data_IF_669786398664
#
_entry.id   IF_669786398664
#
_cell.length_a   1.000
_cell.length_b   1.000
_cell.length_c   1.000
_cell.angle_alpha   90.00
_cell.angle_beta   90.00
_cell.angle_gamma   90.00
#
_symmetry.space_group_name_H-M   'P 1'
#
loop_
_entity.id
_entity.type
_entity.pdbx_description
1 polymer ?
#
# COMPACT_ATOMS: atom_id res chain seq x y z
N UNK A 1 18.58 11.35 1.20
CA UNK A 1 17.40 12.84 1.32
C UNK A 1 16.65 13.02 1.47
N UNK A 2 15.50 11.91 1.27
CA UNK A 2 14.18 11.71 1.34
C UNK A 2 14.11 11.85 2.92
N UNK A 3 14.88 11.30 3.83
CA UNK A 3 14.52 10.86 5.34
C UNK A 3 14.66 12.59 6.11
N UNK A 4 15.50 13.32 5.59
CA UNK A 4 16.15 14.72 5.49
C UNK A 4 14.69 15.67 5.28
N UNK A 5 14.31 15.67 4.41
CA UNK A 5 13.04 16.72 4.10
C UNK A 5 11.89 16.17 5.07
N UNK A 6 11.66 14.87 5.42
CA UNK A 6 10.31 14.89 6.24
C UNK A 6 10.58 14.68 7.62
N UNK A 7 12.85 14.45 7.87
CA UNK A 7 13.11 14.59 9.59
C UNK A 7 12.72 16.42 9.65
N UNK A 8 13.00 17.34 8.42
CA UNK A 8 12.87 19.32 8.58
C UNK A 8 11.80 19.20 8.95
N UNK A 9 10.72 18.80 8.05
CA UNK A 9 9.34 19.22 8.38
C UNK A 9 8.80 18.89 9.28
N UNK A 10 9.26 17.87 9.87
CA UNK A 10 8.31 17.00 11.43
C UNK A 10 9.14 17.89 12.74
N UNK A 11 10.42 18.64 12.63
CA UNK A 11 10.99 19.38 13.38
C UNK A 11 10.49 21.04 13.45
N UNK A 12 10.16 21.41 12.29
CA UNK A 12 9.59 22.25 11.69
C UNK A 12 7.92 22.95 12.24
N UNK A 13 7.45 22.07 11.94
CA UNK A 13 5.79 21.78 12.60
C UNK A 13 6.06 21.39 14.25
N UNK A 14 6.82 20.92 14.91
CA UNK A 14 6.80 21.11 15.87
C UNK A 14 6.61 19.39 16.04
N UNK A 15 6.40 18.43 15.20
CA UNK A 15 5.93 17.02 15.17
C UNK A 15 6.96 15.78 15.27
N UNK A 16 6.48 14.76 15.20
CA UNK A 16 7.47 13.50 15.76
C UNK A 16 8.01 13.04 14.12
N UNK A 17 9.26 12.19 13.85
CA UNK A 17 9.65 11.67 12.75
C UNK A 17 9.60 10.43 13.06
N UNK A 18 9.13 9.30 12.47
CA UNK A 18 8.44 8.00 12.98
C UNK A 18 9.61 7.10 11.03
N UNK A 19 10.25 6.46 12.23
CA UNK A 19 10.55 5.47 11.47
C UNK A 19 9.99 4.15 11.57
N UNK A 20 9.86 3.81 10.07
CA UNK A 20 8.82 2.84 9.89
C UNK A 20 9.80 1.87 8.46
N UNK A 21 9.41 0.20 9.32
CA UNK A 21 10.44 -0.83 7.72
C UNK A 21 9.51 -0.75 7.04
N UNK A 22 9.80 -1.04 5.90
CA UNK A 22 8.50 -1.54 4.89
C UNK A 22 8.93 -2.81 4.26
N UNK A 23 9.13 -3.49 5.14
CA UNK A 23 9.67 -5.19 4.68
C UNK A 23 8.66 -6.23 3.80
N UNK A 24 7.61 -5.75 3.12
CA UNK A 24 6.52 -6.74 2.70
C UNK A 24 6.77 -6.89 1.51
N UNK A 25 8.11 -6.44 0.67
CA UNK A 25 9.01 -7.41 -0.72
C UNK A 25 10.22 -8.25 0.09
N UNK A 26 9.76 -9.46 0.51
CA UNK A 26 10.21 -10.54 1.19
C UNK A 26 11.22 -10.85 0.14
N UNK A 27 11.73 -10.48 -1.38
CA UNK A 27 11.92 -10.85 -2.57
C UNK A 27 13.49 -10.00 -2.45
N UNK A 28 13.32 -8.38 -2.42
CA UNK A 28 14.38 -7.41 -1.95
C UNK A 28 14.64 -7.42 -0.43
N UNK A 29 14.73 -8.57 0.66
CA UNK A 29 15.28 -8.96 1.67
C UNK A 29 16.62 -8.63 1.63
N UNK A 30 17.64 -7.61 2.07
CA UNK A 30 19.06 -7.88 2.89
C UNK A 30 19.32 -7.94 3.77
N UNK A 31 20.40 -8.97 4.26
CA UNK A 31 20.66 -8.92 5.85
C UNK A 31 21.40 -7.55 6.00
N UNK A 32 21.30 -6.94 7.44
CA UNK A 32 21.83 -5.99 7.65
C UNK A 32 21.33 -4.65 7.22
N UNK A 33 20.60 -4.90 6.08
CA UNK A 33 19.98 -3.17 5.66
C UNK A 33 19.21 -2.35 6.88
N UNK A 34 18.96 -3.08 7.65
CA UNK A 34 18.26 -1.88 8.78
C UNK A 34 18.99 -1.43 9.50
N UNK A 35 20.43 -1.89 9.89
CA UNK A 35 21.53 -1.48 10.41
C UNK A 35 21.86 -0.66 9.62
N UNK A 36 21.99 -0.39 8.38
CA UNK A 36 22.65 0.35 7.59
C UNK A 36 21.60 1.62 7.41
N UNK A 37 20.30 1.39 8.04
CA UNK A 37 19.46 2.82 7.63
C UNK A 37 19.29 3.43 9.32
N UNK A 38 19.85 2.37 10.21
CA UNK A 38 20.32 3.35 11.43
C UNK A 38 21.40 4.25 11.66
N UNK A 39 22.50 3.45 11.39
CA UNK A 39 23.89 3.92 11.23
C UNK A 39 24.19 5.04 10.44
N UNK A 40 23.14 5.18 9.11
CA UNK A 40 23.53 6.53 8.31
C UNK A 40 22.56 7.34 9.04
N UNK A 41 21.75 7.25 9.44
CA UNK A 41 20.68 8.07 10.14
C UNK A 41 21.49 8.88 11.13
N UNK A 42 21.74 7.83 12.05
CA UNK A 42 22.57 8.35 13.26
C UNK A 42 23.76 9.16 12.99
N UNK A 43 24.35 8.92 11.63
CA UNK A 43 25.93 9.63 10.92
C UNK A 43 25.44 10.75 10.39
N UNK A 44 24.08 10.99 10.21
CA UNK A 44 23.82 12.21 9.51
C UNK A 44 22.55 13.35 10.49
N UNK A 45 23.10 12.75 11.64
CA UNK A 45 22.19 13.40 12.65
C UNK A 45 20.50 13.42 12.87
N UNK A 46 19.98 12.54 11.62
CA UNK A 46 19.00 12.74 12.01
C UNK A 46 18.02 11.30 13.00
N UNK A 47 17.95 11.85 13.91
CA UNK A 47 17.24 11.41 15.03
C UNK A 47 15.21 10.97 14.68
N UNK A 48 15.02 9.54 15.39
CA UNK A 48 13.67 9.76 15.04
C UNK A 48 13.05 8.91 16.39
N UNK A 49 11.77 9.82 16.42
CA UNK A 49 10.99 9.81 18.04
C UNK A 49 10.26 8.91 18.48
N UNK A 50 10.13 7.62 17.27
CA UNK A 50 9.67 6.41 16.90
C UNK A 50 9.91 5.56 16.28
N UNK A 51 10.16 4.18 16.22
CA UNK A 51 10.80 3.51 15.59
C UNK A 51 10.64 2.19 16.38
N UNK A 52 11.42 0.95 15.48
CA UNK A 52 11.16 -0.47 15.96
C UNK A 52 12.60 -0.72 17.15
N UNK A 53 13.30 0.52 16.94
CA UNK A 53 14.85 0.32 17.74
C UNK A 53 14.40 0.70 18.92
N UNK A 54 13.49 2.13 19.17
CA UNK A 54 13.00 3.16 19.98
C UNK A 54 11.89 3.11 21.03
N UNK A 55 11.11 2.22 20.15
CA UNK A 55 9.29 1.77 20.50
C UNK A 55 8.67 3.30 20.20
N UNK A 56 7.50 2.76 20.85
CA UNK A 56 6.36 4.37 20.67
C UNK A 56 4.87 3.79 20.80
N UNK A 57 4.17 4.53 20.99
CA UNK A 57 2.47 4.15 21.38
C UNK A 57 1.68 3.68 19.72
N UNK A 58 2.51 3.87 18.64
CA UNK A 58 1.48 3.32 17.58
C UNK A 58 2.83 2.42 16.75
N UNK A 59 3.20 1.67 17.17
CA UNK A 59 3.81 0.13 16.48
C UNK A 59 3.02 -1.15 16.33
N UNK A 60 3.45 -1.86 16.33
CA UNK A 60 4.85 -2.00 15.31
C UNK A 60 5.06 -1.46 14.45
N UNK A 61 6.46 -1.29 14.28
CA UNK A 61 7.03 -0.26 13.35
C UNK A 61 7.82 -1.06 12.10
N UNK A 62 7.22 -2.34 11.84
CA UNK A 62 7.89 -3.12 10.89
C UNK A 62 6.81 -4.03 10.04
N UNK A 63 6.35 -3.63 8.99
CA UNK A 63 5.31 -3.77 8.29
C UNK A 63 5.06 -5.19 8.27
N UNK A 64 5.78 -6.52 8.20
CA UNK A 64 5.48 -7.60 8.19
C UNK A 64 5.01 -8.38 9.69
N UNK A 65 5.16 -7.34 11.05
CA UNK A 65 4.83 -7.60 12.09
C UNK A 65 3.23 -6.93 12.10
N UNK A 66 2.74 -6.49 11.53
CA UNK A 66 1.51 -5.88 11.46
C UNK A 66 0.27 -6.40 10.04
N UNK A 67 0.92 -7.36 9.87
CA UNK A 67 -0.04 -8.93 8.59
C UNK A 67 -1.34 -8.61 8.96
N UNK A 68 -1.62 -9.02 10.42
CA UNK A 68 -2.98 -8.86 10.83
C UNK A 68 -4.08 -7.94 10.38
N UNK A 69 -3.39 -6.22 10.44
CA UNK A 69 -4.32 -5.12 10.59
C UNK A 69 -4.57 -5.76 8.94
N UNK A 70 -3.56 -5.73 7.81
CA UNK A 70 -3.86 -5.25 6.85
C UNK A 70 -4.83 -6.44 5.97
N UNK A 71 -4.81 -8.05 6.88
CA UNK A 71 -5.74 -8.41 6.30
C UNK A 71 -7.09 -8.21 6.92
N UNK A 72 -7.57 -7.58 7.89
CA UNK A 72 -8.97 -7.29 8.79
C UNK A 72 -9.11 -5.77 8.07
N UNK A 73 -8.43 -5.11 7.59
CA UNK A 73 -9.01 -3.79 7.01
C UNK A 73 -9.55 -4.01 5.55
N UNK A 74 -8.47 -5.42 4.52
CA UNK A 74 -9.12 -5.64 3.16
C UNK A 74 -10.25 -6.39 3.09
N UNK A 75 -10.24 -7.69 4.59
CA UNK A 75 -11.83 -7.99 4.58
C UNK A 75 -13.20 -6.98 4.65
N UNK A 76 -12.50 -5.83 5.54
CA UNK A 76 -13.72 -5.06 5.88
C UNK A 76 -14.08 -3.97 4.83
N UNK A 77 -13.02 -3.86 3.91
CA UNK A 77 -13.23 -3.39 2.24
C UNK A 77 -14.04 -4.57 1.38
N UNK A 78 -14.16 -5.93 1.17
CA UNK A 78 -14.75 -6.53 0.90
C UNK A 78 -16.33 -6.33 1.17
N UNK A 79 -16.54 -6.82 2.83
CA UNK A 79 -18.05 -6.57 3.02
C UNK A 79 -18.31 -5.14 2.77
N UNK A 80 -17.65 -4.00 2.83
CA UNK A 80 -18.09 -3.27 2.19
C UNK A 80 -18.39 -2.56 0.37
N UNK A 81 -18.36 -3.67 -0.27
CA UNK A 81 -18.38 -4.01 -1.55
C UNK A 81 -17.00 -3.03 -2.51
N UNK A 82 -16.00 -2.69 -1.62
CA UNK A 82 -14.97 -1.83 -2.42
C UNK A 82 -13.54 -2.92 -2.15
N UNK A 83 -13.45 -3.86 -2.45
CA UNK A 83 -12.68 -4.97 -2.69
C UNK A 83 -13.73 -6.21 -2.91
N UNK A 84 -12.75 -7.18 -3.86
CA UNK A 84 -12.82 -8.42 -3.93
C UNK A 84 -11.81 -9.48 -4.30
N UNK A 85 -12.11 -10.80 -4.19
CA UNK A 85 -11.06 -11.62 -4.26
C UNK A 85 -11.05 -11.90 -5.64
N UNK A 86 -9.69 -12.28 -6.31
CA UNK A 86 -9.56 -12.10 -7.73
C UNK A 86 -8.80 -13.89 -7.76
N UNK A 87 -9.45 -14.62 -8.64
CA UNK A 87 -8.44 -15.81 -8.45
C UNK A 87 -7.91 -16.16 -9.56
N UNK A 88 -8.07 -14.96 -11.02
CA UNK A 88 -7.13 -15.11 -11.89
C UNK A 88 -5.59 -15.59 -11.87
N UNK A 89 -4.67 -16.11 -12.85
CA UNK A 89 -3.41 -16.26 -12.77
C UNK A 89 -3.10 -14.81 -13.24
N UNK A 90 -2.11 -14.57 -13.49
CA UNK A 90 -0.90 -13.40 -13.55
C UNK A 90 -1.14 -13.21 -15.19
N UNK A 91 -1.12 -13.79 -15.92
CA UNK A 91 -0.57 -13.93 -17.45
C UNK A 91 -2.43 -14.26 -17.94
N UNK A 92 -3.66 -14.38 -17.20
CA UNK A 92 -5.41 -14.15 -17.89
C UNK A 92 -5.62 -12.69 -17.43
N UNK A 93 -5.17 -11.63 -16.44
CA UNK A 93 -5.61 -10.67 -16.10
C UNK A 93 -5.35 -9.74 -16.76
N UNK A 94 -4.59 -9.18 -17.80
CA UNK A 94 -3.93 -8.36 -18.28
C UNK A 94 -5.23 -8.39 -20.02
N UNK A 95 -6.34 -7.30 -20.08
CA UNK A 95 -6.03 -6.24 -21.36
C UNK A 95 -5.12 -5.22 -21.86
N UNK A 96 -4.54 -5.70 -22.98
CA UNK A 96 -3.47 -4.48 -24.16
C UNK A 96 -4.10 -3.70 -24.26
N UNK A 97 -3.83 -2.71 -23.49
CA UNK A 97 -4.55 -1.51 -24.06
C UNK A 97 -3.25 -0.69 -24.65
N UNK A 98 -3.22 -0.40 -25.86
CA UNK A 98 -2.24 0.66 -26.41
C UNK A 98 -2.61 1.89 -26.14
N UNK A 99 -2.03 2.64 -25.79
CA UNK A 99 -1.93 4.35 -25.38
C UNK A 99 0.02 4.66 -25.52
N UNK A 100 -0.32 5.70 -27.14
CA UNK A 100 0.82 6.37 -27.13
C UNK A 100 2.02 5.31 -27.57
N UNK A 101 2.12 4.45 -27.99
CA UNK A 101 2.94 3.04 -28.17
C UNK A 101 3.27 2.49 -26.99
N UNK A 102 2.99 2.93 -25.96
CA UNK A 102 3.15 2.13 -24.31
C UNK A 102 2.03 1.55 -24.34
N UNK A 103 2.33 -0.33 -24.55
CA UNK A 103 1.48 -1.55 -23.59
C UNK A 103 1.43 -1.48 -22.25
N UNK A 104 -0.14 -0.79 -21.93
CA UNK A 104 -0.17 -0.23 -20.71
C UNK A 104 -1.23 -2.28 -20.37
N UNK A 105 -1.16 -2.91 -19.78
CA UNK A 105 -1.74 -4.04 -19.07
C UNK A 105 -2.62 -3.40 -18.05
N UNK A 106 -4.25 -3.59 -18.33
CA UNK A 106 -5.06 -3.07 -17.20
C UNK A 106 -5.87 -4.43 -17.18
N UNK A 107 -6.30 -4.74 -15.23
CA UNK A 107 -7.15 -6.00 -15.11
C UNK A 107 -8.96 -5.32 -15.65
N UNK A 108 -8.74 -6.71 -16.21
CA UNK A 108 -10.82 -6.67 -16.91
C UNK A 108 -11.64 -6.72 -15.66
N UNK A 109 -11.35 -6.59 -14.68
CA UNK A 109 -12.31 -6.92 -13.58
C UNK A 109 -13.16 -7.90 -13.14
N UNK A 110 -12.98 -9.24 -14.28
CA UNK A 110 -13.62 -10.37 -14.27
C UNK A 110 -14.40 -10.63 -12.72
N UNK A 111 -13.23 -10.94 -12.22
CA UNK A 111 -13.23 -11.36 -10.47
C UNK A 111 -14.36 -10.18 -9.44
N UNK A 112 -14.27 -8.92 -10.04
CA UNK A 112 -15.71 -7.89 -9.45
C UNK A 112 -16.83 -8.80 -9.60
N UNK A 113 -17.51 -9.27 -10.64
CA UNK A 113 -18.57 -9.66 -11.04
C UNK A 113 -19.22 -10.65 -10.67
N UNK A 114 -18.27 -12.05 -10.06
CA UNK A 114 -18.58 -13.34 -9.77
C UNK A 114 -19.46 -13.15 -8.54
N UNK A 115 -20.37 -14.03 -8.53
CA UNK A 115 -21.46 -14.17 -7.55
C UNK A 115 -20.90 -14.78 -6.25
N UNK A 116 -21.84 -14.95 -4.93
CA UNK A 116 -21.49 -15.63 -3.79
C UNK A 116 -21.05 -17.07 -3.82
N UNK A 117 -21.51 -17.37 -4.85
CA UNK A 117 -21.72 -19.50 -4.80
C UNK A 117 -20.35 -19.40 -5.88
N UNK A 118 -19.88 -18.45 -6.75
CA UNK A 118 -18.83 -19.02 -7.58
C UNK A 118 -17.79 -18.63 -6.55
N UNK A 119 -17.33 -17.68 -5.91
CA UNK A 119 -16.65 -17.48 -4.97
C UNK A 119 -16.49 -18.46 -3.92
N UNK A 120 -17.38 -18.69 -3.22
CA UNK A 120 -17.35 -19.91 -1.99
C UNK A 120 -17.06 -21.15 -2.60
N UNK A 121 -17.20 -21.59 -3.85
CA UNK A 121 -16.66 -22.64 -4.46
C UNK A 121 -15.16 -22.75 -4.96
N UNK A 122 -14.93 -21.76 -5.57
CA UNK A 122 -13.33 -20.94 -5.57
C UNK A 122 -12.74 -21.36 -4.48
N UNK A 123 -13.29 -20.74 -3.24
CA UNK A 123 -12.39 -20.88 -2.14
C UNK A 123 -12.73 -22.66 -1.62
N UNK A 124 -13.71 -23.02 -1.92
CA UNK A 124 -14.03 -24.93 -1.10
C UNK A 124 -12.72 -25.69 -2.05
N UNK A 125 -12.81 -25.42 -3.05
CA UNK A 125 -11.67 -26.00 -4.15
C UNK A 125 -10.00 -25.12 -4.00
N UNK A 126 -10.13 -24.74 -2.68
CA UNK A 126 -8.33 -24.09 -2.37
C UNK A 126 -8.13 -23.18 -3.09
N UNK A 127 -8.62 -22.99 -4.51
CA UNK A 127 -7.41 -21.91 -5.61
C UNK A 127 -7.05 -21.02 -4.55
N UNK A 128 -5.67 -20.29 -5.55
CA UNK A 128 -5.10 -19.12 -5.11
C UNK A 128 -5.77 -18.23 -5.14
N UNK A 129 -6.00 -16.63 -4.29
CA UNK A 129 -6.41 -15.70 -4.87
C UNK A 129 -6.03 -14.38 -3.89
N UNK A 130 -5.93 -13.20 -4.91
CA UNK A 130 -5.50 -11.96 -4.22
C UNK A 130 -6.29 -11.26 -3.77
N UNK A 131 -6.56 -10.39 -3.33
CA UNK A 131 -7.70 -9.00 -2.80
C UNK A 131 -7.29 -7.66 -3.44
N UNK A 132 -8.20 -7.59 -4.17
CA UNK A 132 -8.03 -6.33 -5.79
C UNK A 132 -8.83 -5.71 -5.04
N UNK A 133 -8.37 -3.95 -5.02
CA UNK A 133 -9.46 -3.13 -4.65
C UNK A 133 -10.30 -3.08 -5.69
N UNK A 134 -11.97 -2.55 -5.21
CA UNK A 134 -12.76 -1.94 -6.21
C UNK A 134 -12.85 -0.78 -6.89
N UNK A 135 -12.62 0.02 -7.68
CA UNK A 135 -12.21 1.61 -8.76
C UNK A 135 -13.86 1.64 -8.65
N UNK A 136 -14.52 2.92 -8.11
CA UNK A 136 -15.73 3.08 -9.14
C UNK A 136 -15.37 3.52 -10.62
N UNK A 137 -16.12 2.94 -11.50
CA UNK A 137 -15.74 3.49 -12.78
C UNK A 137 -15.98 4.75 -13.71
N UNK A 138 -16.92 5.10 -12.58
CA UNK A 138 -17.06 6.77 -12.85
C UNK A 138 -17.02 7.55 -11.67
N UNK A 139 -17.00 9.18 -12.37
CA UNK A 139 -16.49 10.52 -11.79
C UNK A 139 -14.74 10.39 -11.59
N UNK A 140 -14.15 10.85 -10.60
CA UNK A 140 -12.93 11.93 -10.51
C UNK A 140 -12.22 11.87 -8.87
N UNK A 141 -11.28 11.13 -8.96
CA UNK A 141 -10.43 11.36 -7.45
C UNK A 141 -9.51 12.97 -8.07
N UNK A 142 -9.46 14.05 -6.48
CA UNK A 142 -9.01 14.70 -6.16
C UNK A 142 -8.42 14.83 -4.80
N UNK A 143 -7.09 15.07 -5.02
CA UNK A 143 -6.62 15.32 -3.45
C UNK A 143 -5.41 16.71 -3.66
N UNK A 144 -5.47 16.87 -2.74
CA UNK A 144 -4.28 18.57 -2.59
C UNK A 144 -3.05 18.03 -2.40
N UNK A 145 -2.26 18.33 -3.61
CA UNK A 145 -0.63 18.54 -3.10
C UNK A 145 -0.28 19.79 -2.82
N UNK A 146 0.68 20.14 -1.48
CA UNK A 146 0.74 21.42 -1.02
C UNK A 146 1.82 22.06 -1.93
N UNK A 147 2.41 21.80 -3.18
CA UNK A 147 3.28 22.03 -3.86
C UNK A 147 2.81 22.11 -5.13
N UNK A 148 1.66 21.31 -5.75
CA UNK A 148 0.92 21.33 -7.18
C UNK A 148 0.02 21.82 -6.96
N UNK A 149 -0.84 22.18 -6.06
CA UNK A 149 -2.60 22.36 -5.85
C UNK A 149 -3.04 21.16 -5.75
N UNK A 150 -4.42 21.12 -6.42
CA UNK A 150 -5.17 19.55 -6.96
C UNK A 150 -5.48 18.90 -7.67
N UNK A 151 -4.67 18.34 -7.79
CA UNK A 151 -4.35 16.84 -8.61
C UNK A 151 -5.53 15.93 -8.62
N UNK A 152 -5.94 16.34 -9.99
CA UNK A 152 -7.59 15.38 -9.85
C UNK A 152 -6.78 14.06 -11.31
N UNK A 153 -7.86 13.03 -11.15
CA UNK A 153 -7.99 12.08 -12.46
C UNK A 153 -8.71 11.37 -12.38
N UNK A 154 -9.37 11.23 -13.46
CA UNK A 154 -10.17 10.18 -13.88
C UNK A 154 -10.17 8.84 -13.46
N UNK A 155 -11.24 8.43 -12.78
CA UNK A 155 -11.73 6.77 -12.24
C UNK A 155 -11.33 5.57 -13.29
N UNK A 156 -11.75 6.20 -14.32
CA UNK A 156 -11.67 5.13 -15.47
C UNK A 156 -10.20 5.09 -15.79
N UNK A 157 -9.07 5.51 -15.38
CA UNK A 157 -7.88 5.73 -16.20
C UNK A 157 -7.29 4.88 -14.51
N UNK A 158 -7.66 4.13 -13.29
CA UNK A 158 -7.44 3.61 -12.33
C UNK A 158 -7.46 2.46 -12.88
N UNK A 159 -6.80 1.39 -12.11
CA UNK A 159 -7.09 -0.21 -12.54
C UNK A 159 -7.19 -0.54 -10.79
N UNK A 160 -7.97 -1.72 -10.69
CA UNK A 160 -8.04 -2.44 -9.90
C UNK A 160 -6.80 -3.31 -8.86
N UNK A 161 -6.03 -2.14 -8.18
CA UNK A 161 -4.74 -2.68 -7.89
C UNK A 161 -5.14 -4.26 -6.61
N UNK A 162 -4.03 -4.65 -6.81
CA UNK A 162 -3.50 -5.78 -5.89
C UNK A 162 -3.64 -4.95 -4.55
N UNK A 163 -4.54 -5.90 -3.14
CA UNK A 163 -4.38 -4.87 -2.30
C UNK A 163 -3.65 -6.20 -1.26
N UNK A 164 -3.81 -7.27 -1.52
CA UNK A 164 -3.46 -8.36 -0.66
C UNK A 164 -2.75 -9.68 -1.30
N UNK A 165 -1.29 -10.07 -1.88
CA UNK A 165 -0.80 -10.79 -2.36
C UNK A 165 -1.43 -12.47 -1.93
N UNK A 166 -0.88 -13.28 -2.95
CA UNK A 166 -1.06 -14.41 -2.04
C UNK A 166 -0.44 -15.03 -1.40
N UNK A 167 0.81 -14.84 -0.99
CA UNK A 167 1.53 -14.99 0.32
C UNK A 167 1.13 -14.62 1.26
N UNK A 168 -0.36 -13.66 1.21
CA UNK A 168 -0.68 -12.68 2.16
C UNK A 168 -0.28 -11.72 2.71
N UNK A 169 0.19 -10.88 2.19
CA UNK A 169 1.43 -9.50 2.28
C UNK A 169 0.51 -8.64 1.96
N UNK A 170 0.74 -7.41 2.24
CA UNK A 170 0.01 -6.70 1.20
C UNK A 170 0.84 -5.90 -0.08
N UNK A 171 0.51 -4.61 -0.32
CA UNK A 171 1.10 -4.25 -1.60
C UNK A 171 1.95 -2.97 -0.52
N UNK A 172 2.61 -2.58 -0.64
CA UNK A 172 3.42 -1.49 -0.45
C UNK A 172 2.29 0.30 -0.72
N UNK A 173 1.32 0.09 -1.58
CA UNK A 173 0.37 0.99 -1.09
C UNK A 173 -0.59 0.93 -0.58
N UNK A 174 -1.37 -0.57 -0.14
CA UNK A 174 -2.36 -0.34 0.89
C UNK A 174 -1.97 -0.66 2.55
N UNK A 175 -0.47 -0.93 2.39
CA UNK A 175 0.06 -0.97 3.34
C UNK A 175 0.27 0.31 4.41
N UNK A 176 0.90 0.96 3.64
CA UNK A 176 0.96 2.99 4.11
C UNK A 176 -0.47 3.54 3.82
N UNK A 177 -0.87 3.22 3.89
CA UNK A 177 -2.26 3.93 3.54
C UNK A 177 -3.06 3.53 5.03
N UNK A 178 -3.18 2.49 5.58
CA UNK A 178 -3.33 1.62 6.78
C UNK A 178 -2.57 2.16 7.83
N UNK A 179 -1.28 2.35 7.92
CA UNK A 179 0.18 2.83 8.80
C UNK A 179 -0.18 4.26 8.91
N UNK A 180 -0.11 4.70 8.19
CA UNK A 180 -0.21 5.95 7.34
C UNK A 180 -1.56 6.81 8.76
N UNK A 181 -2.83 6.39 8.42
CA UNK A 181 -3.86 6.22 9.02
C UNK A 181 -3.65 6.29 10.28
N UNK A 182 -3.22 4.53 11.20
CA UNK A 182 -3.37 4.57 12.44
C UNK A 182 -2.09 5.02 13.07
N UNK A 183 -1.40 5.52 12.57
CA UNK A 183 -0.19 5.95 12.52
C UNK A 183 -0.33 7.43 13.03
N UNK A 184 -1.27 7.87 12.67
CA UNK A 184 -1.90 9.30 12.63
C UNK A 184 -0.83 10.27 11.81
N UNK A 185 -0.35 10.00 10.82
CA UNK A 185 0.76 10.61 9.80
C UNK A 185 -0.04 11.75 9.57
N UNK A 186 0.34 12.82 9.35
CA UNK A 186 0.03 14.11 8.87
C UNK A 186 1.02 14.83 7.57
N UNK A 187 2.02 14.47 7.59
CA UNK A 187 2.53 14.58 6.45
C UNK A 187 3.08 13.83 5.31
N UNK A 188 2.77 13.97 4.51
CA UNK A 188 3.79 12.72 3.70
C UNK A 188 4.63 13.21 2.66
N UNK A 189 5.57 13.20 2.44
CA UNK A 189 6.99 14.02 1.63
C UNK A 189 7.28 12.66 0.38
N UNK A 190 6.91 12.77 -0.79
CA UNK A 190 7.67 11.71 -1.59
C UNK A 190 7.59 12.48 -2.71
N UNK A 191 8.42 12.01 -4.02
CA UNK A 191 8.67 12.27 -5.10
C UNK A 191 9.26 11.48 -5.83
#
# INVERSE_FOLDING_TARGET
RTALYTYLIARHAGGKFILRIEDTDQGRYVEGAVDVIYSTMRACGLTHDEGPDVGGPVGPYVQTERRGLYKEYAELLIARGHAYRCFCDKDDAAEENVSDGTVIHKYDGRCSRLSEEEIAANLAAGKPYVIRQKIPREGKTTFHDEIFGDITVDNDTLDDQVLIKRDGLPTYNFANVIDDHLMGITHVVRG
#
